data_IF_066149211326
#
_entry.id   IF_066149211326
#
_cell.length_a   1.000
_cell.length_b   1.000
_cell.length_c   1.000
_cell.angle_alpha   90.00
_cell.angle_beta   90.00
_cell.angle_gamma   90.00
#
_symmetry.space_group_name_H-M   'P 1'
#
loop_
_entity.id
_entity.type
_entity.pdbx_description
1 polymer ?
#
# COMPACT_ATOMS: atom_id res chain seq x y z
N UNK A 1 18.67 17.78 7.76
CA UNK A 1 19.16 16.18 8.86
C UNK A 1 19.40 15.34 7.92
N UNK A 2 20.66 14.40 8.27
CA UNK A 2 21.50 13.41 8.09
C UNK A 2 20.54 12.48 8.69
N UNK A 3 20.03 11.81 7.26
CA UNK A 3 18.86 9.93 7.12
C UNK A 3 19.89 9.13 6.75
N UNK A 4 21.17 9.31 6.08
CA UNK A 4 22.37 8.34 6.08
C UNK A 4 21.44 7.61 5.12
N UNK A 5 21.67 6.00 4.82
CA UNK A 5 21.57 4.82 3.93
C UNK A 5 19.40 5.03 4.97
N UNK A 6 18.83 5.11 4.04
CA UNK A 6 17.21 5.61 4.98
C UNK A 6 16.79 4.76 3.81
N UNK A 7 15.19 3.72 4.93
CA UNK A 7 14.19 3.09 4.28
C UNK A 7 13.17 3.75 4.73
N UNK A 8 12.32 4.52 4.15
CA UNK A 8 10.96 4.91 4.46
C UNK A 8 10.08 3.57 4.28
N UNK A 9 9.00 3.67 5.56
CA UNK A 9 7.67 2.85 5.45
C UNK A 9 6.55 3.94 5.36
N UNK A 10 6.13 3.64 4.30
CA UNK A 10 4.81 4.80 3.97
C UNK A 10 3.33 4.03 4.55
N UNK A 11 2.65 4.83 5.27
CA UNK A 11 0.90 4.53 5.28
C UNK A 11 0.46 5.15 4.43
N UNK A 12 -0.90 5.37 5.05
CA UNK A 12 -2.28 5.94 4.06
C UNK A 12 -1.80 7.74 4.76
N UNK A 13 -1.54 8.28 5.63
CA UNK A 13 -0.96 9.38 6.08
C UNK A 13 -0.61 9.95 4.80
N UNK A 14 0.47 9.55 4.04
CA UNK A 14 1.36 10.29 3.38
C UNK A 14 0.13 10.76 1.97
N UNK A 15 -0.73 10.21 1.78
CA UNK A 15 -1.80 10.20 0.52
C UNK A 15 -2.82 11.37 0.53
N UNK A 16 -3.11 11.39 1.97
CA UNK A 16 -4.28 12.27 2.70
C UNK A 16 -3.69 13.81 2.10
N UNK A 17 -2.69 14.43 1.54
CA UNK A 17 -2.63 15.85 1.03
C UNK A 17 -2.94 15.63 -0.66
N UNK A 18 -2.97 14.33 -0.97
CA UNK A 18 -3.31 13.74 -2.51
C UNK A 18 -4.89 14.24 -2.55
N UNK A 19 -5.58 14.20 -1.40
CA UNK A 19 -6.88 13.95 -1.41
C UNK A 19 -7.52 12.22 -1.16
N UNK A 20 -6.58 11.63 -0.92
CA UNK A 20 -7.33 10.41 -0.60
C UNK A 20 -7.26 10.30 0.71
N UNK A 21 -8.75 9.90 1.37
CA UNK A 21 -9.05 9.22 2.69
C UNK A 21 -8.24 8.50 3.38
N UNK A 22 -7.49 8.65 4.53
CA UNK A 22 -6.81 7.69 5.33
C UNK A 22 -7.86 6.98 5.36
N UNK A 23 -7.25 5.06 5.64
CA UNK A 23 -8.23 4.28 6.31
C UNK A 23 -9.01 4.08 7.68
N UNK A 24 -8.29 5.19 8.76
CA UNK A 24 -8.59 4.92 9.65
C UNK A 24 -8.86 6.78 10.12
N UNK A 25 -9.68 6.96 10.72
CA UNK A 25 -10.35 8.62 11.45
C UNK A 25 -11.50 9.08 10.78
N UNK A 26 -11.51 10.66 11.74
CA UNK A 26 -13.23 10.99 10.98
C UNK A 26 -13.15 10.76 9.56
N UNK A 27 -14.11 10.60 8.94
CA UNK A 27 -14.39 10.16 7.37
C UNK A 27 -13.44 9.38 6.96
N UNK A 28 -13.12 8.39 7.59
CA UNK A 28 -12.09 6.73 6.81
C UNK A 28 -13.19 5.99 6.63
N UNK A 29 -12.76 5.25 5.40
CA UNK A 29 -13.34 4.64 4.24
C UNK A 29 -14.11 3.23 4.48
N UNK A 30 -14.23 3.39 6.31
CA UNK A 30 -14.43 2.29 7.39
C UNK A 30 -15.59 2.18 7.33
N UNK A 31 -17.01 2.26 6.70
CA UNK A 31 -18.41 2.68 7.11
C UNK A 31 -18.82 0.80 6.86
N UNK A 32 -18.14 -0.12 6.18
CA UNK A 32 -18.52 -1.38 5.83
C UNK A 32 -17.07 -1.94 6.63
N UNK A 33 -17.19 -3.34 7.26
CA UNK A 33 -16.22 -4.04 8.06
C UNK A 33 -14.95 -4.46 6.48
N UNK A 34 -13.98 -3.71 6.63
CA UNK A 34 -12.86 -3.93 5.75
C UNK A 34 -12.17 -5.36 5.60
N UNK A 35 -12.16 -5.65 6.80
CA UNK A 35 -11.22 -7.22 7.58
C UNK A 35 -12.69 -8.13 6.68
N UNK A 36 -13.27 -7.69 6.53
CA UNK A 36 -14.42 -8.71 5.95
C UNK A 36 -14.55 -8.69 4.80
N UNK A 37 -14.54 -7.57 3.95
CA UNK A 37 -14.61 -7.07 2.28
C UNK A 37 -13.16 -7.47 1.61
N UNK A 38 -12.15 -7.08 2.53
CA UNK A 38 -10.45 -7.12 1.94
C UNK A 38 -10.67 -8.59 2.27
N UNK A 39 -11.24 -9.72 2.19
CA UNK A 39 -10.55 -11.15 2.58
C UNK A 39 -10.93 -11.83 1.20
N UNK A 40 -9.67 -12.71 1.42
CA UNK A 40 -9.89 -13.96 0.29
C UNK A 40 -10.89 -14.91 0.33
N UNK A 41 -11.39 -14.97 1.74
CA UNK A 41 -13.15 -15.69 1.99
C UNK A 41 -14.36 -14.94 1.02
N UNK A 42 -14.29 -13.55 1.16
CA UNK A 42 -15.25 -12.73 0.68
C UNK A 42 -14.82 -13.22 -0.86
N UNK A 43 -13.67 -12.79 -1.49
CA UNK A 43 -13.59 -13.13 -3.01
C UNK A 43 -14.53 -13.99 -3.36
N UNK A 44 -13.78 -15.43 -2.41
CA UNK A 44 -14.60 -16.69 -3.37
C UNK A 44 -15.99 -16.83 -2.85
N UNK A 45 -16.71 -16.04 -2.21
CA UNK A 45 -17.80 -16.15 -1.18
C UNK A 45 -18.95 -14.97 -2.19
N UNK A 46 -18.14 -14.40 -2.55
CA UNK A 46 -18.96 -13.38 -3.14
C UNK A 46 -18.48 -11.97 -4.22
N UNK A 47 -17.77 -12.52 -5.35
CA UNK A 47 -16.88 -11.96 -6.10
C UNK A 47 -17.43 -10.75 -6.83
N UNK A 48 -18.41 -10.89 -7.15
CA UNK A 48 -19.29 -9.57 -7.23
C UNK A 48 -18.67 -8.19 -6.70
N UNK A 49 -19.70 -8.92 -5.11
CA UNK A 49 -19.79 -7.48 -4.24
C UNK A 49 -18.22 -7.09 -3.94
N UNK A 50 -17.29 -8.22 -4.37
CA UNK A 50 -15.88 -7.67 -3.20
C UNK A 50 -14.67 -6.79 -4.83
N UNK A 51 -15.50 -7.00 -5.93
CA UNK A 51 -14.75 -6.44 -7.35
C UNK A 51 -15.10 -5.33 -6.94
N UNK A 52 -16.71 -5.15 -6.99
CA UNK A 52 -17.36 -3.70 -6.82
C UNK A 52 -16.94 -3.28 -5.70
N UNK A 53 -16.61 -3.06 -4.78
CA UNK A 53 -15.64 -2.89 -3.36
C UNK A 53 -14.56 -2.25 -3.99
N UNK A 54 -13.44 -2.84 -4.81
CA UNK A 54 -12.34 -2.50 -5.20
C UNK A 54 -12.45 -1.59 -5.91
N UNK A 55 -13.43 -1.46 -7.12
CA UNK A 55 -13.76 -0.75 -8.16
C UNK A 55 -14.04 0.85 -7.55
N UNK A 56 -14.72 0.41 -6.24
CA UNK A 56 -15.08 2.19 -6.12
C UNK A 56 -14.13 2.64 -5.51
N UNK A 57 -13.11 1.85 -5.10
CA UNK A 57 -12.02 2.01 -4.44
C UNK A 57 -11.15 2.57 -5.19
N UNK A 58 -10.91 2.20 -6.56
CA UNK A 58 -10.12 2.56 -7.59
C UNK A 58 -10.92 4.00 -8.24
N UNK A 59 -11.90 3.93 -7.89
CA UNK A 59 -12.65 5.15 -8.49
C UNK A 59 -12.10 6.52 -7.71
N UNK A 60 -12.03 6.34 -6.59
CA UNK A 60 -11.61 7.06 -5.81
C UNK A 60 -10.22 7.82 -5.67
N UNK A 61 -9.76 7.09 -5.68
CA UNK A 61 -7.83 7.07 -6.22
C UNK A 61 -7.21 7.43 -7.54
N UNK A 62 -8.18 7.10 -8.85
CA UNK A 62 -7.23 6.93 -10.03
C UNK A 62 -7.56 8.51 -10.73
N UNK A 63 -7.88 9.91 -10.04
CA UNK A 63 -7.96 10.96 -10.43
C UNK A 63 -6.54 11.73 -9.36
N UNK A 64 -5.95 11.18 -8.43
CA UNK A 64 -5.44 11.50 -7.14
C UNK A 64 -4.11 11.76 -8.09
N UNK A 65 -3.50 13.14 -7.66
CA UNK A 65 -1.98 13.49 -8.07
C UNK A 65 -1.19 13.46 -6.82
N UNK A 66 0.12 12.51 -7.35
CA UNK A 66 1.36 12.56 -6.31
C UNK A 66 1.90 14.34 -5.44
N UNK A 67 1.38 13.97 -4.55
CA UNK A 67 2.28 15.34 -3.42
C UNK A 67 3.45 15.31 -3.69
N UNK A 68 3.95 16.43 -2.64
CA UNK A 68 5.35 17.26 -2.55
C UNK A 68 6.46 15.51 -1.95
N UNK A 69 5.17 15.14 -0.85
CA UNK A 69 6.23 14.02 -0.53
C UNK A 69 6.65 12.74 -1.69
N UNK A 70 5.16 12.28 -2.25
CA UNK A 70 6.23 11.03 -3.09
C UNK A 70 6.60 11.80 -4.31
N UNK A 71 7.15 13.33 -4.65
CA UNK A 71 8.05 13.72 -5.76
C UNK A 71 9.58 13.72 -5.21
N UNK A 72 9.59 14.11 -3.98
CA UNK A 72 10.55 14.39 -2.95
C UNK A 72 11.61 12.96 -2.75
N UNK A 73 10.52 11.58 -2.20
CA UNK A 73 10.78 10.29 -2.21
C UNK A 73 11.54 9.61 -3.63
N UNK A 74 10.92 9.82 -4.82
CA UNK A 74 11.42 9.58 -5.91
C UNK A 74 12.02 10.04 -6.32
N UNK A 75 12.42 11.68 -6.86
CA UNK A 75 13.68 12.45 -6.88
C UNK A 75 15.05 12.25 -6.25
N UNK A 76 15.11 12.13 -4.95
CA UNK A 76 16.02 11.66 -4.30
C UNK A 76 16.05 10.00 -4.11
N UNK A 77 15.63 9.12 -5.11
CA UNK A 77 15.70 7.60 -5.06
C UNK A 77 15.77 7.11 -3.70
N UNK A 78 15.26 7.11 -2.70
CA UNK A 78 15.08 6.66 -1.48
C UNK A 78 14.21 5.50 -1.80
N UNK A 79 14.39 4.44 -0.91
CA UNK A 79 14.05 2.91 -0.62
C UNK A 79 12.79 3.17 -0.05
N UNK A 80 11.47 2.98 -0.51
CA UNK A 80 10.09 2.69 -0.13
C UNK A 80 9.50 1.71 -0.01
N UNK A 81 8.89 1.22 1.08
CA UNK A 81 8.33 0.51 1.72
C UNK A 81 6.83 0.87 1.55
N UNK A 82 5.80 1.15 0.79
CA UNK A 82 4.81 1.43 1.23
C UNK A 82 3.48 0.44 1.32
N UNK A 83 2.48 0.93 2.29
CA UNK A 83 1.50 -0.11 2.74
C UNK A 83 0.29 0.10 1.69
N UNK A 84 0.39 1.34 1.02
CA UNK A 84 -0.57 1.97 0.17
C UNK A 84 -0.80 0.88 -1.17
N UNK A 85 -1.93 0.91 -1.63
CA UNK A 85 -2.19 0.13 -2.47
C UNK A 85 -2.80 1.46 -3.63
N UNK A 86 -2.38 2.58 -3.41
CA UNK A 86 -3.27 3.94 -4.55
C UNK A 86 -1.80 4.01 -5.78
N UNK A 87 -1.24 3.42 -5.52
CA UNK A 87 -0.01 3.41 -6.76
C UNK A 87 0.57 4.92 -7.01
N UNK A 88 0.44 5.54 -5.74
CA UNK A 88 1.08 7.23 -5.92
C UNK A 88 2.53 7.71 -5.83
N UNK A 89 3.07 6.55 -5.37
CA UNK A 89 4.53 6.33 -5.49
C UNK A 89 5.25 6.09 -6.94
N UNK A 90 4.39 5.00 -7.24
CA UNK A 90 4.85 4.40 -9.12
C UNK A 90 4.41 6.10 -10.02
N UNK A 91 2.99 6.74 -9.99
CA UNK A 91 2.66 7.66 -10.63
C UNK A 91 4.00 8.95 -10.30
N UNK A 92 4.45 9.23 -9.39
CA UNK A 92 5.12 10.25 -9.08
C UNK A 92 6.53 9.67 -9.61
N UNK A 93 6.88 8.92 -10.36
CA UNK A 93 8.11 8.63 -11.18
C UNK A 93 8.91 7.53 -10.30
N UNK A 94 8.81 7.15 -8.94
CA UNK A 94 9.14 6.24 -7.94
C UNK A 94 10.20 5.19 -9.01
N UNK A 95 11.48 4.89 -8.92
CA UNK A 95 12.08 3.98 -9.54
C UNK A 95 11.61 2.41 -8.76
N UNK A 96 11.39 1.03 -9.68
CA UNK A 96 11.19 -0.14 -9.45
C UNK A 96 11.97 -0.34 -8.94
N UNK A 97 13.63 -0.13 -8.68
CA UNK A 97 14.25 -1.23 -8.00
C UNK A 97 14.57 -0.58 -6.04
N UNK A 98 13.59 0.86 -6.03
CA UNK A 98 13.73 1.17 -4.96
C UNK A 98 12.35 1.65 -4.56
N UNK A 99 10.97 1.14 -4.92
CA UNK A 99 9.92 1.03 -4.62
C UNK A 99 9.65 -0.67 -3.92
N UNK A 100 9.00 -0.78 -3.09
CA UNK A 100 8.02 -1.83 -2.91
C UNK A 100 6.86 -1.88 -2.20
N UNK A 101 5.95 -1.91 -3.04
CA UNK A 101 4.05 -1.84 -2.59
C UNK A 101 3.85 -3.28 -1.81
N UNK A 102 4.05 -3.36 -0.25
CA UNK A 102 4.00 -4.85 0.27
C UNK A 102 2.51 -5.23 0.40
N UNK A 103 1.72 -4.01 0.26
CA UNK A 103 0.34 -4.84 0.37
C UNK A 103 -0.14 -4.98 -1.44
N UNK A 104 0.12 -4.83 -2.31
CA UNK A 104 0.60 -4.74 -3.69
C UNK A 104 -0.15 -3.25 -4.59
N UNK A 105 -0.81 -3.53 -5.35
CA UNK A 105 -1.29 -2.46 -5.98
C UNK A 105 -2.63 -2.70 -6.62
N UNK A 106 -3.63 -1.12 -6.39
CA UNK A 106 -5.04 -1.30 -7.46
C UNK A 106 -4.77 -1.72 -8.64
N UNK A 107 -3.68 -0.67 -9.24
CA UNK A 107 -3.25 -0.89 -11.18
C UNK A 107 -3.05 -2.20 -11.65
N UNK A 108 -3.01 -3.34 -10.43
CA UNK A 108 -2.03 -4.96 -11.25
C UNK A 108 -3.00 -5.54 -10.72
N UNK A 109 -3.37 -6.22 -11.62
CA UNK A 109 -4.64 -7.74 -11.33
C UNK A 109 -3.73 -8.68 -11.72
N UNK A 110 -3.73 -10.03 -11.04
CA UNK A 110 -2.91 -11.41 -11.28
C UNK A 110 -3.85 -12.51 -11.23
N UNK A 111 -3.39 -13.67 -11.92
CA UNK A 111 -4.29 -14.78 -11.60
C UNK A 111 -4.09 -15.17 -10.22
N UNK A 112 -5.37 -15.75 -10.26
CA UNK A 112 -6.00 -16.35 -8.15
C UNK A 112 -4.86 -17.06 -8.23
N UNK A 113 -4.05 -18.18 -8.78
CA UNK A 113 -3.28 -19.20 -7.95
C UNK A 113 -2.11 -18.14 -8.35
N UNK A 114 -1.12 -17.07 -8.60
CA UNK A 114 -0.51 -16.76 -9.30
C UNK A 114 0.66 -16.60 -7.61
N UNK A 115 1.89 -16.83 -7.89
CA UNK A 115 2.63 -17.49 -6.83
C UNK A 115 3.88 -16.39 -7.29
N UNK A 116 4.56 -15.66 -8.82
CA UNK A 116 5.27 -14.74 -8.76
C UNK A 116 4.77 -13.49 -9.74
N UNK A 117 5.79 -12.40 -9.54
CA UNK A 117 5.14 -10.81 -9.70
C UNK A 117 5.20 -10.90 -11.05
N UNK A 118 6.56 -11.58 -12.05
CA UNK A 118 6.19 -10.99 -13.44
C UNK A 118 5.05 -11.56 -14.03
N UNK A 119 3.92 -12.24 -13.94
CA UNK A 119 2.74 -12.43 -14.03
C UNK A 119 1.51 -11.77 -13.40
N UNK A 120 1.92 -10.26 -13.34
CA UNK A 120 1.10 -9.09 -13.08
C UNK A 120 0.63 -8.12 -14.57
N UNK A 121 -0.48 -7.98 -14.26
CA UNK A 121 -1.18 -7.27 -15.35
C UNK A 121 -1.55 -6.18 -14.82
N UNK A 122 -1.84 -5.29 -16.02
CA UNK A 122 -2.72 -3.47 -15.21
C UNK A 122 -3.93 -4.21 -15.15
N UNK A 123 -4.40 -3.76 -14.19
CA UNK A 123 -6.11 -4.19 -14.63
C UNK A 123 -6.91 -3.03 -15.35
N UNK A 124 -7.91 -3.62 -15.74
CA UNK A 124 -8.59 -2.74 -16.69
C UNK A 124 -10.11 -2.09 -16.16
N UNK A 125 -9.61 -1.51 -15.08
CA UNK A 125 -10.63 -0.76 -14.55
C UNK A 125 -11.39 0.36 -15.42
N UNK A 126 -10.55 1.20 -16.00
CA UNK A 126 -10.77 2.00 -16.63
C UNK A 126 -11.71 1.46 -18.29
N UNK A 127 -11.65 0.36 -17.91
CA UNK A 127 -12.55 -0.16 -19.14
C UNK A 127 -14.41 -0.92 -18.41
N UNK A 128 -14.79 -0.60 -17.41
CA UNK A 128 -15.64 -1.20 -16.69
C UNK A 128 -16.25 -0.60 -17.44
N UNK A 129 -17.99 -1.02 -17.58
CA UNK A 129 -19.12 -0.40 -17.63
C UNK A 129 -19.79 -0.10 -16.66
N UNK A 130 -19.81 1.21 -15.51
CA UNK A 130 -21.06 1.59 -14.34
C UNK A 130 -22.03 0.99 -14.26
N UNK A 131 -22.69 1.28 -15.81
CA UNK A 131 -23.93 1.38 -16.05
C UNK A 131 -24.58 -0.83 -15.57
N UNK A 132 -23.44 -1.14 -15.98
CA UNK A 132 -23.72 -3.08 -16.00
C UNK A 132 -22.15 -3.64 -15.03
N UNK A 133 -22.35 -3.11 -13.71
CA UNK A 133 -20.70 -3.01 -12.75
C UNK A 133 -20.54 -4.47 -12.96
N UNK A 134 -21.16 -5.38 -12.41
CA UNK A 134 -20.57 -6.93 -11.90
C UNK A 134 -20.43 -7.32 -12.93
N UNK A 135 -21.29 -8.13 -14.04
CA UNK A 135 -21.22 -8.44 -15.18
C UNK A 135 -19.47 -7.93 -16.45
N UNK A 136 -19.80 -6.25 -15.93
CA UNK A 136 -18.49 -5.88 -16.26
C UNK A 136 -16.95 -6.56 -16.17
N UNK A 137 -17.10 -6.38 -14.59
CA UNK A 137 -16.04 -6.77 -13.84
C UNK A 137 -15.85 -8.16 -13.79
N UNK A 138 -16.80 -9.30 -14.02
CA UNK A 138 -16.61 -10.43 -14.28
C UNK A 138 -16.20 -10.59 -15.91
N UNK A 139 -16.47 -9.80 -17.10
CA UNK A 139 -15.64 -9.80 -18.19
C UNK A 139 -14.04 -10.07 -17.70
N UNK A 140 -13.82 -8.89 -17.14
CA UNK A 140 -12.33 -8.20 -17.34
C UNK A 140 -11.59 -9.12 -16.11
N UNK A 141 -12.50 -9.30 -15.47
CA UNK A 141 -11.49 -10.51 -14.23
C UNK A 141 -11.75 -12.22 -14.74
N UNK A 142 -12.13 -12.43 -15.62
CA UNK A 142 -12.24 -13.47 -16.18
C UNK A 142 -13.59 -14.61 -14.94
N UNK A 143 -14.09 -14.26 -14.60
CA UNK A 143 -15.22 -14.71 -13.55
C UNK A 143 -16.44 -15.37 -14.20
N UNK A 144 -16.92 -16.91 -14.24
CA UNK A 144 -17.62 -17.05 -14.54
C UNK A 144 -19.44 -16.82 -14.40
N UNK A 145 -20.03 -17.25 -15.57
CA UNK A 145 -21.26 -16.91 -14.77
C UNK A 145 -21.71 -17.26 -13.60
N UNK A 146 -22.81 -16.66 -12.83
CA UNK A 146 -23.07 -17.02 -11.15
C UNK A 146 -21.72 -16.53 -10.61
N UNK A 147 -20.71 -16.01 -10.62
CA UNK A 147 -19.57 -15.84 -9.37
C UNK A 147 -18.60 -16.75 -9.64
N UNK A 148 -18.65 -17.85 -10.52
CA UNK A 148 -17.57 -18.95 -10.49
C UNK A 148 -16.12 -18.56 -10.62
N UNK A 149 -15.34 -18.74 -9.84
CA UNK A 149 -13.89 -18.31 -9.45
C UNK A 149 -13.08 -19.85 -10.28
N UNK A 150 -12.24 -19.61 -11.25
CA UNK A 150 -11.51 -21.33 -11.92
C UNK A 150 -10.36 -20.17 -11.70
N UNK A 151 -9.25 -21.20 -10.82
CA UNK A 151 -8.16 -20.98 -9.85
C UNK A 151 -6.66 -20.45 -10.69
N UNK A 152 -7.20 -21.06 -12.37
CA UNK A 152 -6.29 -20.72 -13.36
C UNK A 152 -6.37 -19.85 -14.67
N UNK A 153 -7.82 -19.29 -14.70
CA UNK A 153 -7.73 -18.70 -15.49
C UNK A 153 -8.76 -17.21 -15.02
N UNK A 154 -8.72 -17.44 -13.77
CA UNK A 154 -9.58 -15.94 -13.53
C UNK A 154 -8.69 -15.04 -12.88
N UNK A 155 -8.97 -13.91 -12.17
CA UNK A 155 -8.38 -12.86 -12.01
C UNK A 155 -8.42 -12.11 -10.52
N UNK A 156 -7.91 -11.34 -10.01
CA UNK A 156 -7.89 -10.59 -8.93
C UNK A 156 -7.25 -9.56 -8.61
N UNK A 157 -7.55 -8.26 -7.97
CA UNK A 157 -7.11 -7.36 -7.78
C UNK A 157 -5.73 -8.13 -7.42
N UNK A 158 -4.32 -7.65 -7.62
CA UNK A 158 -2.77 -7.65 -6.91
C UNK A 158 -2.35 -6.89 -5.81
N UNK A 159 -3.95 -7.37 -4.91
CA UNK A 159 -3.74 -7.06 -3.43
C UNK A 159 -3.67 -7.87 -2.25
N UNK A 160 -2.70 -7.49 -0.73
CA UNK A 160 -2.68 -8.75 -0.06
C UNK A 160 -3.65 -8.56 0.39
N UNK A 161 -4.61 -9.51 0.90
CA UNK A 161 -6.29 -9.44 1.61
C UNK A 161 -5.56 -10.02 2.89
N UNK A 162 -6.64 -9.86 4.27
CA UNK A 162 -6.36 -9.59 5.90
C UNK A 162 -6.31 -10.92 6.32
N UNK A 163 -6.66 -12.04 5.04
CA UNK A 163 -6.81 -13.31 5.67
C UNK A 163 -5.55 -14.17 4.87
N UNK A 164 -4.81 -13.58 3.83
CA UNK A 164 -3.67 -13.59 3.37
C UNK A 164 -2.39 -13.58 4.61
N UNK A 165 -1.43 -14.54 4.20
CA UNK A 165 0.40 -14.06 4.34
C UNK A 165 1.20 -13.37 3.63
N UNK A 166 2.07 -12.50 3.98
CA UNK A 166 2.69 -11.85 3.56
C UNK A 166 3.96 -13.19 2.19
N UNK A 167 4.26 -12.87 1.18
CA UNK A 167 5.31 -13.80 0.32
C UNK A 167 5.86 -13.32 -0.82
N UNK A 168 6.82 -13.27 -1.52
CA UNK A 168 7.39 -12.78 -2.88
C UNK A 168 6.65 -12.03 -3.75
N UNK A 169 4.88 -12.68 -3.62
CA UNK A 169 4.42 -11.83 -4.57
C UNK A 169 4.35 -10.43 -3.47
N UNK A 170 5.18 -9.82 -2.41
CA UNK A 170 5.01 -8.69 -2.61
C UNK A 170 6.34 -8.51 -2.03
N UNK A 171 6.99 -9.04 -2.25
CA UNK A 171 8.73 -8.74 -1.90
C UNK A 171 9.02 -8.66 -0.42
N UNK A 172 8.39 -9.67 0.22
CA UNK A 172 8.68 -9.51 1.61
C UNK A 172 10.30 -9.46 2.40
N UNK A 173 10.78 -10.47 1.40
CA UNK A 173 12.35 -11.06 1.55
C UNK A 173 13.55 -10.02 1.11
N UNK A 174 12.81 -8.94 0.43
CA UNK A 174 13.68 -7.43 -0.24
C UNK A 174 13.64 -6.33 0.59
N UNK A 175 11.97 -6.75 1.26
CA UNK A 175 11.94 -4.99 2.29
C UNK A 175 12.21 -5.59 3.66
N UNK A 176 12.55 -6.90 3.96
CA UNK A 176 13.41 -7.48 5.54
C UNK A 176 15.19 -6.76 4.63
N UNK A 177 15.17 -7.84 3.99
CA UNK A 177 17.10 -6.93 3.65
C UNK A 177 17.21 -5.38 3.85
N UNK A 178 16.15 -4.84 3.10
CA UNK A 178 16.50 -3.24 3.06
C UNK A 178 16.37 -2.63 4.35
N UNK A 179 15.27 -3.00 5.26
CA UNK A 179 15.45 -2.66 6.98
C UNK A 179 16.53 -3.03 7.64
N UNK A 180 17.54 -3.92 7.57
CA UNK A 180 18.70 -5.08 8.05
C UNK A 180 19.36 -4.06 7.07
N UNK A 181 19.50 -3.50 6.17
CA UNK A 181 20.60 -2.84 5.71
C UNK A 181 21.10 -1.09 5.67
N UNK A 182 19.18 -0.88 6.24
CA UNK A 182 19.28 0.69 6.60
C UNK A 182 20.19 0.99 7.66
N UNK A 183 20.55 2.82 7.85
CA UNK A 183 21.18 2.92 8.97
C UNK A 183 19.64 3.79 9.94
N UNK A 184 18.51 3.92 9.15
CA UNK A 184 17.73 4.82 9.47
C UNK A 184 16.40 4.33 8.55
N UNK A 185 15.48 4.43 9.71
CA UNK A 185 13.88 3.85 9.32
C UNK A 185 12.89 4.71 9.88
N UNK A 186 12.36 5.21 8.27
CA UNK A 186 11.61 6.28 8.76
C UNK A 186 9.78 6.34 8.13
N UNK A 187 9.08 6.15 9.83
CA UNK A 187 7.80 5.72 9.37
C UNK A 187 6.74 6.62 9.25
N UNK A 188 6.46 6.83 8.21
CA UNK A 188 5.56 8.07 7.29
C UNK A 188 4.40 8.08 7.39
N UNK A 189 3.56 8.61 8.15
CA UNK A 189 1.94 8.61 7.66
C UNK A 189 1.38 7.13 7.38
N UNK A 190 1.85 6.53 8.93
CA UNK A 190 1.19 4.63 9.32
C UNK A 190 1.08 4.92 10.76
N UNK A 191 -0.26 4.51 10.85
CA UNK A 191 -0.80 3.95 12.27
C UNK A 191 -0.49 3.20 12.82
N UNK A 192 0.76 2.46 12.52
CA UNK A 192 1.39 0.90 13.29
C UNK A 192 0.16 -0.27 13.61
N UNK A 193 -0.83 -0.14 12.23
CA UNK A 193 -2.02 -1.14 12.66
C UNK A 193 -1.71 -2.39 11.94
N UNK A 194 -1.06 -2.66 11.22
CA UNK A 194 -1.01 -4.23 10.49
C UNK A 194 0.74 -4.31 10.56
N UNK A 195 0.69 -5.89 10.61
CA UNK A 195 1.42 -7.24 11.43
C UNK A 195 2.91 -6.11 10.36
N UNK A 196 2.91 -6.20 9.65
CA UNK A 196 3.96 -5.02 8.70
C UNK A 196 4.84 -4.27 8.96
N UNK A 197 4.00 -3.20 9.55
CA UNK A 197 4.99 -2.14 10.38
C UNK A 197 5.27 -2.52 11.74
N UNK A 198 4.60 -3.09 12.56
CA UNK A 198 5.23 -3.54 13.97
C UNK A 198 6.28 -4.72 13.75
N UNK A 199 6.56 -5.25 12.69
CA UNK A 199 7.80 -6.17 12.38
C UNK A 199 9.02 -5.55 12.21
N UNK A 200 8.80 -4.70 11.37
CA UNK A 200 9.74 -3.74 11.04
C UNK A 200 10.24 -2.75 12.30
N UNK A 201 9.48 -2.41 12.84
CA UNK A 201 9.64 -1.81 13.83
C UNK A 201 10.74 -2.32 15.38
N UNK A 202 10.00 -3.52 15.14
CA UNK A 202 10.64 -4.88 16.12
C UNK A 202 12.06 -4.83 15.55
N UNK A 203 12.52 -5.33 14.38
CA UNK A 203 14.01 -4.99 13.50
C UNK A 203 14.48 -3.99 13.63
N UNK A 204 13.93 -3.02 13.51
CA UNK A 204 14.88 -1.68 13.67
C UNK A 204 15.17 -1.18 14.98
N UNK A 205 14.33 -1.56 16.29
CA UNK A 205 14.33 -1.23 17.73
C UNK A 205 15.81 -2.63 17.50
N UNK A 206 15.57 -3.55 17.38
CA UNK A 206 16.39 -4.95 17.75
C UNK A 206 18.04 -4.51 17.62
N UNK A 207 17.60 -3.72 15.74
CA UNK A 207 19.44 -3.73 15.29
C UNK A 207 19.74 -2.29 15.87
N UNK A 208 18.97 -1.77 16.66
CA UNK A 208 19.26 -0.17 17.12
C UNK A 208 19.29 0.31 16.46
N UNK A 209 18.81 0.85 15.17
CA UNK A 209 18.86 1.39 13.75
C UNK A 209 18.26 2.94 14.82
N UNK A 210 18.34 4.03 13.57
CA UNK A 210 17.98 5.25 13.99
C UNK A 210 16.18 5.27 13.63
N UNK A 211 15.90 5.52 14.32
CA UNK A 211 13.90 5.53 14.00
C UNK A 211 13.46 6.81 13.99
N UNK A 212 12.65 7.41 12.90
CA UNK A 212 12.23 8.65 12.52
C UNK A 212 10.51 8.35 12.35
N UNK A 213 9.64 9.26 12.97
CA UNK A 213 8.62 8.89 12.76
C UNK A 213 8.07 10.45 12.82
N UNK A 214 7.10 10.60 11.24
CA UNK A 214 6.68 11.53 10.22
C UNK A 214 4.90 11.26 10.68
N UNK A 215 4.15 11.92 11.32
CA UNK A 215 2.10 12.01 11.13
C UNK A 215 2.42 13.27 11.85
N UNK A 216 0.83 13.66 11.47
CA UNK A 216 1.03 14.69 11.99
C UNK A 216 -0.04 14.80 13.68
N UNK A 217 -0.39 13.25 14.03
CA UNK A 217 -0.44 12.54 14.98
C UNK A 217 -0.15 11.55 15.19
N UNK A 218 1.14 11.31 15.89
CA UNK A 218 1.84 10.32 15.91
C UNK A 218 1.15 9.19 16.95
N UNK A 219 1.11 7.69 16.87
CA UNK A 219 0.52 7.04 17.64
C UNK A 219 1.62 6.84 18.41
N UNK A 220 1.27 6.21 19.45
CA UNK A 220 2.42 6.08 20.72
C UNK A 220 3.04 4.70 20.88
N UNK A 221 2.24 4.12 19.32
CA UNK A 221 3.02 2.49 19.78
C UNK A 221 4.76 2.71 18.34
N UNK A 222 4.82 3.33 17.82
CA UNK A 222 6.07 4.15 17.04
C UNK A 222 6.65 4.71 17.92
N UNK A 223 6.42 5.70 19.09
CA UNK A 223 7.24 6.80 19.86
C UNK A 223 8.47 5.79 20.41
N UNK A 224 8.96 5.03 20.38
CA UNK A 224 9.84 4.18 21.19
C UNK A 224 10.69 5.19 21.36
N UNK A 225 11.32 5.10 22.55
CA UNK A 225 12.29 5.62 23.21
C UNK A 225 13.39 5.18 22.28
N UNK A 226 14.03 6.93 22.01
CA UNK A 226 15.39 6.95 21.32
C UNK A 226 14.70 7.40 19.91
N UNK A 227 13.33 6.84 19.80
CA UNK A 227 12.78 7.54 18.34
C UNK A 227 13.00 9.36 18.23
N UNK A 228 12.85 9.61 16.78
CA UNK A 228 12.98 10.95 16.45
C UNK A 228 11.40 11.47 16.25
N UNK A 229 10.65 12.19 16.40
CA UNK A 229 8.90 12.13 16.39
C UNK A 229 8.91 13.62 15.73
N UNK A 230 8.10 13.78 14.41
CA UNK A 230 7.84 15.20 14.11
C UNK A 230 6.80 15.12 13.59
N UNK A 231 5.71 15.68 14.36
CA UNK A 231 4.33 15.83 14.63
C UNK A 231 4.14 17.07 13.23
N UNK A 232 4.16 16.68 11.96
CA UNK A 232 3.93 17.40 11.30
C UNK A 232 3.41 16.62 9.29
N UNK A 233 3.26 16.96 8.62
CA UNK A 233 2.45 16.18 7.42
C UNK A 233 4.20 15.46 6.81
N UNK A 234 3.83 14.65 5.55
CA UNK A 234 4.89 13.90 5.26
C UNK A 234 5.78 15.26 3.88
N UNK A 235 4.69 16.22 3.14
CA UNK A 235 4.87 16.82 2.72
C UNK A 235 6.19 18.38 3.27
N UNK A 236 6.05 18.45 4.26
CA UNK A 236 6.53 19.46 5.18
C UNK A 236 8.03 18.86 5.39
N UNK A 237 7.67 17.48 5.98
CA UNK A 237 8.84 16.57 6.44
C UNK A 237 9.68 16.53 5.33
N UNK A 238 9.31 16.25 4.33
CA UNK A 238 10.47 16.42 3.17
C UNK A 238 10.70 17.60 2.40
N UNK A 239 10.45 18.41 2.38
CA UNK A 239 10.49 20.05 2.45
C UNK A 239 11.40 20.50 3.23
N UNK A 240 11.76 20.10 4.55
CA UNK A 240 12.33 20.34 5.80
C UNK A 240 13.91 19.41 5.48
N UNK A 241 14.09 18.85 4.70
CA UNK A 241 15.33 17.98 4.60
C UNK A 241 15.82 18.55 3.00
N UNK A 242 17.74 19.29 3.74
CA UNK A 242 18.06 19.76 3.30
C UNK A 242 19.35 18.65 2.74
N UNK A 243 18.95 17.91 1.61
CA UNK A 243 20.12 17.72 0.69
C UNK A 243 20.81 18.21 -0.27
#
# INVERSE_FOLDING_TARGET
MDLGNAVFVTGAGVSVESGIQPFRGPNGIWEENPMEMASYRKFNSDPGHFLSWYYHRFVSCRQAIPNAAHHYLAQHNFRVITQNVDGLHRKAGHPDPHLIEIHGCIHHMRRVNATERHHLEVAKWDNVDEANLVPSLFKYFEIGEGGQIDLETSYRPHILLFDEYYSELYEITKAQQWVMDADTVVFMGTSNSVGITANILSMAVYDSKQIVVVDPKPVSSLCVPGAKVYEMSASSFCSSLKI
#
